data_IF_413363749907
#
_entry.id   IF_413363749907
#
_cell.length_a   1.000
_cell.length_b   1.000
_cell.length_c   1.000
_cell.angle_alpha   90.00
_cell.angle_beta   90.00
_cell.angle_gamma   90.00
#
_symmetry.space_group_name_H-M   'P 1'
#
loop_
_entity.id
_entity.type
_entity.pdbx_description
1 polymer ?
#
# COMPACT_ATOMS: atom_id res chain seq x y z
N UNK A 1 -4.42 10.95 -8.34
CA UNK A 1 -3.87 9.68 -8.90
C UNK A 1 -4.46 8.34 -8.75
N UNK A 2 -4.99 8.12 -9.60
CA UNK A 2 -5.96 6.31 -9.24
C UNK A 2 -4.74 5.58 -9.59
N UNK A 3 -4.61 4.60 -9.11
CA UNK A 3 -3.43 3.33 -9.77
C UNK A 3 -4.49 2.23 -9.72
N UNK A 4 -4.90 1.46 -11.10
CA UNK A 4 -5.60 0.93 -11.65
C UNK A 4 -4.30 -0.57 -11.60
N UNK A 5 -4.89 -1.38 -10.84
CA UNK A 5 -4.11 -2.90 -11.04
C UNK A 5 -5.13 -3.56 -11.29
N UNK A 6 -5.89 -3.75 -11.80
CA UNK A 6 -7.13 -4.56 -12.22
C UNK A 6 -6.66 -5.52 -13.95
N UNK A 7 -5.59 -5.63 -14.04
CA UNK A 7 -4.76 -6.44 -15.11
C UNK A 7 -4.10 -7.31 -14.63
N UNK A 8 -3.45 -7.18 -13.69
CA UNK A 8 -3.13 -8.05 -12.88
C UNK A 8 -3.62 -9.50 -12.26
N UNK A 9 -2.27 -10.53 -12.43
CA UNK A 9 -2.46 -12.45 -12.31
C UNK A 9 -3.58 -12.17 -11.33
N UNK A 10 -3.58 -11.47 -10.09
CA UNK A 10 -4.20 -11.16 -8.71
C UNK A 10 -5.07 -10.37 -8.46
N UNK A 11 -6.10 -9.43 -9.24
CA UNK A 11 -6.12 -8.52 -9.58
C UNK A 11 -7.51 -8.51 -8.82
N UNK A 12 -8.35 -9.95 -8.86
CA UNK A 12 -9.50 -10.36 -7.53
C UNK A 12 -9.03 -10.04 -6.76
N UNK A 13 -7.76 -10.23 -5.77
CA UNK A 13 -7.03 -10.17 -4.83
C UNK A 13 -7.27 -8.60 -4.10
N UNK A 14 -7.18 -7.48 -5.05
CA UNK A 14 -6.95 -6.23 -5.21
C UNK A 14 -8.59 -5.62 -4.77
N UNK A 15 -9.19 -5.06 -3.63
CA UNK A 15 -10.35 -4.41 -3.80
C UNK A 15 -10.33 -3.22 -4.56
N UNK A 16 -11.82 -2.96 -5.01
CA UNK A 16 -12.13 -2.10 -5.47
C UNK A 16 -11.27 -0.75 -5.25
N UNK A 17 -11.53 -0.14 -3.88
CA UNK A 17 -10.72 0.77 -3.19
C UNK A 17 -9.65 0.32 -2.29
N UNK A 18 -8.48 -0.11 -2.37
CA UNK A 18 -7.76 -1.16 -1.84
C UNK A 18 -7.20 -0.30 -0.47
N UNK A 19 -6.60 1.14 -0.94
CA UNK A 19 -5.95 1.98 -0.53
C UNK A 19 -5.43 3.28 -0.95
N UNK A 20 -5.00 4.71 0.41
CA UNK A 20 -4.65 5.60 -0.77
C UNK A 20 -3.46 5.96 0.19
N UNK A 21 -3.17 6.96 -0.95
CA UNK A 21 -2.09 7.41 -0.61
C UNK A 21 -2.32 8.88 -0.56
N UNK A 22 -1.77 9.71 0.58
CA UNK A 22 -2.14 10.80 1.02
C UNK A 22 -0.71 11.96 1.86
N UNK A 23 -0.49 12.82 0.89
CA UNK A 23 0.40 13.94 1.98
C UNK A 23 0.28 15.22 2.50
N UNK A 24 0.60 15.03 3.69
CA UNK A 24 0.28 15.95 4.47
C UNK A 24 1.78 16.59 5.26
N UNK A 25 2.01 17.58 4.88
CA UNK A 25 2.78 18.47 5.44
C UNK A 25 4.61 18.18 4.93
N UNK A 26 4.28 17.65 3.64
CA UNK A 26 5.42 17.01 2.93
C UNK A 26 5.74 15.50 3.31
N UNK A 27 4.75 14.96 4.17
CA UNK A 27 5.40 13.41 4.32
C UNK A 27 4.09 12.54 3.73
N UNK A 28 4.11 11.65 3.43
CA UNK A 28 3.58 10.59 2.57
C UNK A 28 2.78 9.46 3.42
N UNK A 29 1.81 8.98 3.97
CA UNK A 29 1.19 8.11 4.35
C UNK A 29 0.30 7.18 3.25
N UNK A 30 0.29 6.17 3.26
CA UNK A 30 -0.17 4.90 3.00
C UNK A 30 -1.21 4.95 4.31
N UNK A 31 -2.80 4.50 3.68
CA UNK A 31 -3.80 3.90 3.90
C UNK A 31 -4.55 2.61 3.68
N UNK A 32 -4.54 1.65 4.55
CA UNK A 32 -5.74 0.55 3.63
C UNK A 32 -7.08 0.96 4.43
N UNK A 33 -7.56 1.00 3.34
CA UNK A 33 -9.27 1.10 3.41
C UNK A 33 -10.04 0.41 3.72
N UNK A 34 -9.95 -0.83 4.70
CA UNK A 34 -10.51 -1.96 4.96
C UNK A 34 -10.58 -2.95 3.48
N UNK A 35 -9.46 -3.22 3.16
CA UNK A 35 -9.42 -4.03 2.56
C UNK A 35 -9.83 -5.33 2.64
N UNK A 36 -10.38 -6.12 1.52
CA UNK A 36 -10.93 -7.75 1.92
C UNK A 36 -9.49 -8.48 2.36
N UNK A 37 -8.35 -8.14 1.66
CA UNK A 37 -7.35 -9.08 1.75
C UNK A 37 -5.89 -8.42 2.53
N UNK A 38 -6.26 -7.12 2.98
CA UNK A 38 -5.04 -6.40 3.43
C UNK A 38 -3.83 -5.56 2.91
N UNK A 39 -3.70 -5.12 3.56
CA UNK A 39 -2.20 -4.64 3.17
C UNK A 39 -0.74 -4.44 3.93
N UNK A 40 0.52 -4.79 3.41
CA UNK A 40 1.70 -4.65 3.76
C UNK A 40 2.47 -3.33 3.16
N UNK A 41 3.55 -3.13 4.10
CA UNK A 41 4.85 -2.25 4.05
C UNK A 41 6.15 -3.28 4.13
N UNK A 42 6.78 -3.44 2.97
CA UNK A 42 7.95 -3.55 3.29
C UNK A 42 8.96 -2.45 3.49
N UNK A 43 10.07 -2.11 4.14
CA UNK A 43 10.66 -1.02 4.09
C UNK A 43 11.81 -0.86 3.55
N UNK A 44 12.50 0.29 2.94
CA UNK A 44 13.97 0.23 2.21
C UNK A 44 15.10 -0.16 2.84
N UNK A 45 15.09 0.45 4.41
CA UNK A 45 16.27 0.76 4.48
C UNK A 45 16.53 -0.86 5.28
N UNK A 46 15.63 -1.63 6.14
CA UNK A 46 15.79 -3.26 6.54
C UNK A 46 15.09 -4.22 6.33
N UNK A 47 14.07 -4.27 4.86
CA UNK A 47 13.36 -4.79 4.02
C UNK A 47 12.61 -5.40 5.14
N UNK A 48 12.18 -4.78 6.49
CA UNK A 48 11.47 -5.38 6.90
C UNK A 48 9.69 -5.16 6.45
N UNK A 49 8.95 -6.25 6.60
CA UNK A 49 7.77 -6.51 6.16
C UNK A 49 6.67 -5.94 7.46
N UNK A 50 5.88 -5.15 7.68
CA UNK A 50 4.98 -4.85 8.35
C UNK A 50 3.62 -4.71 8.22
N UNK A 51 2.67 -6.04 8.40
CA UNK A 51 1.00 -5.95 8.38
C UNK A 51 0.41 -4.92 8.44
N UNK A 52 -0.46 -3.70 7.84
CA UNK A 52 -0.74 -2.44 8.44
C UNK A 52 -2.15 -3.07 9.02
N UNK A 53 -2.54 -2.60 10.03
CA UNK A 53 -4.00 -2.38 10.57
C UNK A 53 -5.27 -1.26 9.68
N UNK A 54 -6.24 -1.95 9.27
CA UNK A 54 -6.86 -1.39 8.73
C UNK A 54 -7.33 -0.06 9.24
N UNK A 55 -7.56 0.83 8.23
CA UNK A 55 -8.20 2.42 8.37
C UNK A 55 -6.99 2.95 9.64
N UNK A 56 -5.51 2.81 9.48
CA UNK A 56 -4.52 3.46 10.02
C UNK A 56 -3.56 4.02 9.43
N UNK A 57 -3.14 5.58 9.19
CA UNK A 57 -2.13 6.02 7.92
C UNK A 57 -0.92 5.41 8.62
N UNK A 58 -0.39 4.82 8.05
CA UNK A 58 1.29 4.75 8.16
C UNK A 58 2.51 5.66 6.95
N UNK A 59 3.14 6.07 7.96
CA UNK A 59 4.12 6.57 6.97
C UNK A 59 5.34 5.87 6.12
N UNK A 60 5.21 6.21 4.73
CA UNK A 60 5.88 5.70 3.61
C UNK A 60 6.75 6.58 3.09
N UNK A 61 8.27 6.27 2.43
CA UNK A 61 8.92 6.81 1.98
C UNK A 61 9.48 6.43 0.89
N UNK A 62 10.00 7.17 -0.58
CA UNK A 62 10.49 6.53 -1.74
C UNK A 62 11.59 5.36 -1.25
N UNK A 63 10.91 4.65 -2.02
CA UNK A 63 11.94 3.20 -1.71
C UNK A 63 11.37 2.13 -1.15
N UNK A 64 10.45 2.33 -0.42
CA UNK A 64 9.18 1.78 0.61
C UNK A 64 8.32 0.70 -0.94
N UNK A 65 7.80 -0.79 -0.34
CA UNK A 65 7.00 -1.31 -1.16
C UNK A 65 5.99 -1.45 -0.29
N UNK A 66 5.11 -0.95 -0.67
CA UNK A 66 3.52 -1.38 -0.78
C UNK A 66 2.88 -2.71 -1.30
N UNK A 67 2.13 -3.25 -0.25
CA UNK A 67 1.85 -4.58 -0.96
C UNK A 67 0.33 -4.39 -1.06
N UNK A 68 -0.52 -4.97 -1.71
CA UNK A 68 -1.77 -5.03 -1.82
C UNK A 68 -2.37 -6.18 -1.96
N UNK A 69 -3.02 -6.79 -1.28
CA UNK A 69 -2.92 -8.39 -0.82
C UNK A 69 -1.49 -9.04 -1.30
N UNK A 70 -1.48 -9.68 -3.02
CA UNK A 70 -0.19 -9.74 -3.44
C UNK A 70 0.56 -9.35 -4.71
N UNK A 71 -0.09 -8.04 -4.53
CA UNK A 71 0.14 -7.45 -5.62
C UNK A 71 1.42 -6.17 -5.07
N UNK A 72 2.16 -5.66 -5.58
CA UNK A 72 3.62 -4.98 -5.41
C UNK A 72 3.86 -3.35 -6.31
N UNK A 73 3.75 -2.73 -4.63
CA UNK A 73 3.98 -1.33 -5.54
C UNK A 73 5.27 -0.37 -5.34
N UNK A 74 6.06 -0.17 -5.99
CA UNK A 74 7.53 0.54 -5.72
C UNK A 74 6.98 1.89 -5.27
N UNK A 75 7.14 2.54 -4.23
CA UNK A 75 7.45 3.77 -4.36
C UNK A 75 8.57 4.36 -4.89
N UNK A 76 8.27 5.53 -5.91
CA UNK A 76 9.58 6.02 -6.39
C UNK A 76 9.50 7.42 -6.16
#
# INVERSE_FOLDING_TARGET
MDIDVSEGVYSNLVSRAHGMLNRVNGVWYYEDLGSQNGSGIEKKDDRRKIKLKRNVPVKVESGDIIYLATTKILLK
#
